data_IF_020583603104
#
_entry.id   IF_020583603104
#
_cell.length_a   1.000
_cell.length_b   1.000
_cell.length_c   1.000
_cell.angle_alpha   90.00
_cell.angle_beta   90.00
_cell.angle_gamma   90.00
#
_symmetry.space_group_name_H-M   'P 1'
#
loop_
_entity.id
_entity.type
_entity.pdbx_description
1 polymer ?
#
# COMPACT_ATOMS: atom_id res chain seq x y z
N UNK A 1 23.02 -8.07 5.01
CA UNK A 1 21.93 -7.76 4.45
C UNK A 1 20.80 -8.12 5.33
N UNK A 2 19.88 -7.39 6.09
CA UNK A 2 18.94 -8.16 6.76
C UNK A 2 17.19 -8.31 6.37
N UNK A 3 17.03 -9.28 5.81
CA UNK A 3 16.12 -9.01 4.76
C UNK A 3 14.54 -8.93 5.52
N UNK A 4 13.32 -8.74 5.11
CA UNK A 4 12.35 -7.89 5.58
C UNK A 4 10.94 -8.60 4.52
N UNK A 5 9.85 -8.40 5.07
CA UNK A 5 8.90 -8.97 4.10
C UNK A 5 8.44 -10.07 3.46
N UNK A 6 8.98 -11.14 3.33
CA UNK A 6 9.18 -12.23 3.39
C UNK A 6 8.10 -13.11 2.60
N UNK A 7 7.13 -12.41 3.36
CA UNK A 7 5.84 -12.59 3.13
C UNK A 7 4.60 -12.22 2.32
N UNK A 8 6.18 -10.89 1.46
CA UNK A 8 5.05 -10.22 0.07
C UNK A 8 5.37 -11.42 -1.37
N UNK A 9 6.41 -12.17 -1.03
CA UNK A 9 6.36 -13.49 -2.03
C UNK A 9 7.46 -12.63 -2.89
N UNK A 10 8.36 -11.66 -2.52
CA UNK A 10 9.55 -10.57 -3.56
C UNK A 10 10.59 -11.83 -3.90
N UNK A 11 10.53 -13.11 -3.13
CA UNK A 11 11.92 -13.74 -3.24
C UNK A 11 11.40 -15.01 -4.32
N UNK A 12 9.97 -14.87 -5.15
CA UNK A 12 9.45 -15.61 -6.07
C UNK A 12 9.98 -14.81 -7.16
N UNK A 13 10.04 -13.69 -7.30
CA UNK A 13 10.21 -12.66 -8.51
C UNK A 13 11.58 -12.61 -8.45
N UNK A 14 12.08 -12.32 -10.50
CA UNK A 14 13.02 -11.99 -10.82
C UNK A 14 13.29 -10.37 -11.24
N UNK A 15 14.37 -10.14 -11.20
CA UNK A 15 14.36 -8.28 -11.43
C UNK A 15 15.06 -8.30 -13.17
N UNK A 16 14.33 -7.33 -13.84
CA UNK A 16 14.71 -7.04 -15.16
C UNK A 16 16.17 -5.99 -15.22
N UNK A 17 16.34 -5.60 -16.08
CA UNK A 17 17.51 -4.69 -16.75
C UNK A 17 17.31 -3.29 -15.99
N UNK A 18 16.16 -3.23 -15.99
CA UNK A 18 15.95 -1.72 -14.84
C UNK A 18 15.19 -1.88 -13.79
N UNK A 19 15.70 -2.92 -13.07
CA UNK A 19 15.49 -3.69 -11.36
C UNK A 19 13.87 -3.23 -11.27
N UNK A 20 13.09 -3.30 -12.57
CA UNK A 20 11.82 -4.11 -11.68
C UNK A 20 11.86 -5.34 -11.87
N UNK A 21 10.69 -6.11 -11.75
CA UNK A 21 10.44 -7.19 -10.86
C UNK A 21 9.40 -7.95 -11.83
N UNK A 22 10.13 -8.85 -12.17
CA UNK A 22 8.93 -9.34 -13.37
C UNK A 22 8.44 -10.90 -12.90
N UNK A 23 7.26 -10.94 -13.64
CA UNK A 23 6.36 -11.69 -12.92
C UNK A 23 6.75 -13.32 -13.22
N UNK A 24 7.39 -14.28 -12.54
CA UNK A 24 7.61 -15.43 -12.48
C UNK A 24 6.17 -16.85 -12.45
N UNK A 25 6.31 -18.15 -12.83
CA UNK A 25 5.48 -19.10 -12.24
C UNK A 25 5.09 -19.43 -10.96
N UNK A 26 6.04 -19.19 -9.99
CA UNK A 26 6.04 -19.27 -8.79
C UNK A 26 5.11 -18.49 -8.10
N UNK A 27 5.44 -17.46 -8.60
CA UNK A 27 4.56 -15.89 -8.14
C UNK A 27 3.00 -16.23 -8.28
N UNK A 28 3.17 -16.63 -9.41
CA UNK A 28 1.65 -16.95 -9.55
C UNK A 28 0.94 -17.89 -9.11
N UNK A 29 1.74 -19.05 -8.95
CA UNK A 29 1.08 -19.90 -8.59
C UNK A 29 1.10 -19.36 -7.10
N UNK A 30 1.57 -19.19 -6.11
CA UNK A 30 1.31 -18.98 -4.70
C UNK A 30 0.00 -18.33 -4.88
N UNK A 31 -0.40 -17.57 -6.07
CA UNK A 31 -1.76 -16.96 -5.79
C UNK A 31 -3.09 -18.24 -5.84
N UNK A 32 -2.62 -18.95 -6.76
CA UNK A 32 -3.56 -20.08 -6.79
C UNK A 32 -3.56 -21.37 -5.28
N UNK A 33 -2.15 -21.27 -4.64
CA UNK A 33 -2.32 -21.64 -3.56
C UNK A 33 -2.77 -21.12 -2.42
N UNK A 34 -3.60 -20.10 -2.63
CA UNK A 34 -4.65 -19.26 -1.28
C UNK A 34 -5.46 -20.39 -1.11
N UNK A 35 -5.76 -20.26 0.31
CA UNK A 35 -7.06 -21.05 0.61
C UNK A 35 -8.59 -20.34 -0.23
N UNK A 36 -8.42 -19.13 -0.66
CA UNK A 36 -9.82 -18.95 -1.34
C UNK A 36 -9.73 -19.55 -2.63
N UNK A 37 -8.63 -20.13 -3.20
CA UNK A 37 -8.72 -21.11 -4.50
C UNK A 37 -8.60 -22.11 -4.26
N UNK A 38 -8.25 -22.79 -3.56
CA UNK A 38 -7.82 -24.11 -2.95
C UNK A 38 -9.28 -24.75 -3.25
N UNK A 39 -9.42 -25.48 -4.19
CA UNK A 39 -11.08 -26.24 -4.00
C UNK A 39 -10.99 -26.96 -2.81
N UNK A 40 -12.22 -27.29 -2.56
CA UNK A 40 -13.07 -28.05 -1.28
C UNK A 40 -13.56 -29.36 -1.77
N UNK A 41 -13.17 -30.43 -0.55
CA UNK A 41 -13.12 -31.71 -1.13
C UNK A 41 -14.75 -31.87 -2.30
N UNK A 42 -15.60 -31.37 -1.97
CA UNK A 42 -17.13 -31.02 -2.60
C UNK A 42 -16.58 -30.17 -4.00
N UNK A 43 -15.96 -29.15 -3.91
CA UNK A 43 -15.74 -28.56 -5.36
C UNK A 43 -16.04 -29.53 -6.94
N UNK A 44 -16.49 -28.74 -8.12
CA UNK A 44 -16.86 -29.41 -9.37
C UNK A 44 -16.27 -29.68 -9.83
N UNK A 45 -16.01 -30.90 -10.85
CA UNK A 45 -14.62 -31.52 -11.12
C UNK A 45 -14.49 -30.58 -12.46
N UNK A 46 -15.22 -29.33 -13.02
CA UNK A 46 -14.40 -28.12 -13.60
C UNK A 46 -13.44 -27.46 -12.87
N UNK A 47 -13.68 -26.64 -11.81
CA UNK A 47 -12.91 -26.16 -10.80
C UNK A 47 -11.76 -26.92 -10.50
N UNK A 48 -11.75 -27.99 -9.89
CA UNK A 48 -10.76 -29.13 -9.76
C UNK A 48 -9.52 -29.00 -10.89
N UNK A 49 -10.07 -29.33 -12.22
CA UNK A 49 -9.64 -29.79 -13.14
C UNK A 49 -8.96 -27.79 -13.16
N UNK A 50 -9.40 -26.79 -13.34
CA UNK A 50 -8.61 -25.58 -13.79
C UNK A 50 -7.80 -25.66 -12.94
N UNK A 51 -7.74 -25.74 -11.82
CA UNK A 51 -7.03 -25.02 -10.34
C UNK A 51 -5.61 -26.44 -10.84
N UNK A 52 -5.79 -27.66 -11.15
CA UNK A 52 -4.71 -28.59 -11.42
C UNK A 52 -3.89 -27.66 -12.26
N UNK A 53 -4.82 -27.66 -13.67
CA UNK A 53 -4.01 -27.37 -14.81
C UNK A 53 -3.46 -25.78 -14.76
N UNK A 54 -3.86 -24.57 -13.93
CA UNK A 54 -3.03 -23.62 -13.44
C UNK A 54 -1.96 -24.06 -12.70
N UNK A 55 -1.96 -25.01 -11.29
CA UNK A 55 -0.74 -24.99 -11.09
C UNK A 55 0.44 -25.75 -11.64
N UNK A 56 -0.17 -26.48 -13.02
CA UNK A 56 0.57 -26.76 -13.78
C UNK A 56 1.36 -25.59 -14.89
N UNK A 57 0.53 -25.12 -15.27
CA UNK A 57 0.71 -23.79 -16.63
C UNK A 57 -0.06 -22.76 -16.07
N UNK A 58 0.70 -21.63 -14.70
CA UNK A 58 -0.09 -20.70 -14.45
C UNK A 58 -0.30 -19.18 -15.21
N UNK A 59 0.46 -19.56 -16.41
CA UNK A 59 0.07 -18.92 -17.65
C UNK A 59 -0.83 -18.88 -18.59
N UNK A 60 -1.29 -19.86 -18.78
CA UNK A 60 -2.07 -20.89 -19.65
C UNK A 60 -3.13 -19.87 -19.43
N UNK A 61 -3.88 -19.76 -20.64
CA UNK A 61 -5.02 -18.68 -21.19
C UNK A 61 -6.38 -19.87 -21.09
N UNK A 62 -7.57 -19.06 -20.03
CA UNK A 62 -8.68 -19.88 -19.30
C UNK A 62 -9.50 -18.77 -20.01
N UNK A 63 -11.09 -19.58 -20.79
CA UNK A 63 -11.89 -18.74 -21.30
C UNK A 63 -12.79 -18.95 -20.41
N UNK A 64 -13.57 -17.67 -20.73
CA UNK A 64 -14.68 -17.38 -20.32
C UNK A 64 -16.08 -18.59 -19.97
N UNK A 65 -16.45 -19.37 -20.60
CA UNK A 65 -16.98 -20.38 -20.79
C UNK A 65 -16.53 -21.36 -19.54
N UNK A 66 -15.39 -21.78 -19.48
CA UNK A 66 -14.80 -22.74 -18.66
C UNK A 66 -14.96 -22.47 -16.96
N UNK A 67 -14.47 -20.65 -16.62
CA UNK A 67 -15.33 -20.20 -15.37
C UNK A 67 -16.82 -20.71 -15.45
N UNK A 68 -17.47 -20.38 -16.62
CA UNK A 68 -19.02 -20.10 -16.48
C UNK A 68 -19.05 -21.42 -15.80
N UNK A 69 -18.69 -22.68 -16.41
CA UNK A 69 -18.94 -23.74 -16.05
C UNK A 69 -18.48 -24.20 -14.55
N UNK A 70 -18.11 -23.48 -13.39
CA UNK A 70 -17.92 -23.65 -12.25
C UNK A 70 -19.12 -23.41 -11.86
N UNK A 71 -19.93 -24.59 -10.95
CA UNK A 71 -21.05 -24.24 -10.40
C UNK A 71 -21.32 -23.73 -9.15
N UNK A 72 -20.11 -23.49 -8.25
CA UNK A 72 -20.28 -22.55 -7.13
C UNK A 72 -19.81 -21.15 -7.70
N UNK A 73 -20.94 -20.37 -7.16
CA UNK A 73 -21.32 -19.20 -7.36
C UNK A 73 -19.60 -18.09 -7.17
N UNK A 74 -19.81 -18.24 -6.10
CA UNK A 74 -18.24 -17.63 -4.91
C UNK A 74 -16.86 -18.02 -5.28
N UNK A 75 -16.50 -19.42 -5.94
CA UNK A 75 -15.52 -19.83 -6.24
C UNK A 75 -15.34 -19.41 -7.48
N UNK A 76 -16.30 -18.98 -8.62
CA UNK A 76 -16.44 -18.20 -10.38
C UNK A 76 -16.05 -17.04 -10.19
N UNK A 77 -16.40 -16.13 -8.87
CA UNK A 77 -16.08 -15.19 -8.80
C UNK A 77 -14.55 -14.65 -8.30
N UNK A 78 -14.13 -15.55 -7.81
CA UNK A 78 -12.74 -15.89 -6.99
C UNK A 78 -11.81 -16.31 -8.49
N UNK A 79 -11.86 -16.81 -9.08
CA UNK A 79 -11.66 -16.87 -10.30
C UNK A 79 -11.44 -16.34 -11.40
N UNK A 80 -12.52 -15.46 -11.28
CA UNK A 80 -12.47 -14.17 -12.24
C UNK A 80 -11.23 -12.92 -11.97
N UNK A 81 -11.80 -12.42 -10.60
CA UNK A 81 -11.00 -11.77 -9.86
C UNK A 81 -9.61 -12.40 -9.77
N UNK A 82 -8.84 -13.29 -9.68
CA UNK A 82 -7.41 -13.83 -10.05
C UNK A 82 -6.69 -13.98 -11.39
N UNK A 83 -7.76 -14.05 -12.18
CA UNK A 83 -7.39 -14.33 -13.32
C UNK A 83 -7.33 -13.01 -14.46
N UNK A 84 -8.34 -11.93 -14.02
CA UNK A 84 -7.85 -10.26 -14.24
C UNK A 84 -7.15 -9.82 -13.73
N UNK A 85 -6.47 -10.10 -12.52
CA UNK A 85 -5.21 -9.88 -11.70
C UNK A 85 -3.91 -10.46 -12.60
N UNK A 86 -3.67 -12.30 -12.41
CA UNK A 86 -2.95 -12.11 -13.56
C UNK A 86 -2.46 -11.71 -14.65
N UNK A 87 -3.87 -11.75 -15.71
CA UNK A 87 -4.02 -11.17 -16.97
C UNK A 87 -3.27 -9.71 -17.11
N UNK A 88 -3.41 -8.76 -15.94
CA UNK A 88 -2.94 -7.31 -15.59
C UNK A 88 -1.75 -7.65 -15.58
N UNK A 89 -0.96 -8.63 -14.81
CA UNK A 89 0.73 -8.88 -14.42
C UNK A 89 0.92 -9.43 -15.92
N UNK A 90 0.46 -10.34 -16.93
CA UNK A 90 1.36 -11.05 -18.03
C UNK A 90 1.33 -9.75 -19.31
N UNK A 91 0.56 -8.96 -19.20
CA UNK A 91 0.56 -7.88 -20.05
C UNK A 91 1.49 -7.13 -20.24
N UNK A 92 2.14 -6.57 -18.66
CA UNK A 92 3.14 -5.89 -18.78
C UNK A 92 4.89 -6.60 -18.38
N UNK A 93 5.65 -5.77 -18.81
CA UNK A 93 7.24 -6.23 -18.68
C UNK A 93 7.29 -6.18 -16.98
N UNK A 94 6.98 -5.71 -16.31
CA UNK A 94 7.39 -5.72 -14.36
C UNK A 94 5.75 -5.53 -14.16
N UNK A 95 5.90 -5.82 -12.48
CA UNK A 95 5.14 -5.52 -11.76
C UNK A 95 4.24 -4.20 -11.67
N UNK A 96 5.81 -3.49 -11.56
CA UNK A 96 5.66 -1.80 -11.54
C UNK A 96 5.37 -1.10 -12.67
N UNK A 97 5.28 -2.08 -13.93
CA UNK A 97 4.45 -1.27 -15.25
C UNK A 97 3.42 -1.79 -14.96
N UNK A 98 2.97 -2.78 -14.75
CA UNK A 98 1.50 -3.42 -14.27
C UNK A 98 0.93 -2.16 -13.64
N UNK A 99 1.11 -2.02 -12.07
CA UNK A 99 0.25 -1.22 -10.78
C UNK A 99 0.61 0.16 -12.06
N UNK A 100 1.41 0.87 -12.27
CA UNK A 100 1.41 2.31 -12.97
C UNK A 100 0.48 2.71 -14.36
N UNK A 101 0.16 1.44 -15.16
CA UNK A 101 -0.76 1.44 -15.87
C UNK A 101 -2.32 0.88 -15.62
N UNK A 102 -2.82 0.57 -14.44
CA UNK A 102 -4.06 0.52 -13.67
C UNK A 102 -4.14 1.55 -13.03
N UNK A 103 -3.18 2.09 -12.28
CA UNK A 103 -2.96 2.94 -11.41
C UNK A 103 -3.91 4.85 -12.73
N UNK A 104 -3.00 4.74 -13.81
CA UNK A 104 -3.03 5.81 -14.48
C UNK A 104 -4.42 5.56 -15.72
N UNK A 105 -5.08 4.20 -15.55
CA UNK A 105 -6.48 4.17 -16.24
C UNK A 105 -7.58 4.33 -15.34
N UNK A 106 -7.13 4.88 -14.21
CA UNK A 106 -8.39 5.02 -13.15
C UNK A 106 -9.74 4.33 -13.19
N UNK A 107 -8.81 2.93 -13.46
CA UNK A 107 -9.95 1.64 -13.73
C UNK A 107 -10.14 1.20 -11.92
N UNK A 108 -11.13 1.19 -11.56
CA UNK A 108 -11.50 0.11 -10.09
C UNK A 108 -12.08 -1.19 -10.06
N UNK A 109 -11.42 -1.78 -10.86
CA UNK A 109 -12.22 -3.46 -10.91
C UNK A 109 -11.06 -4.08 -10.23
N UNK A 110 -10.12 -4.15 -9.78
CA UNK A 110 -8.87 -5.00 -9.09
C UNK A 110 -10.02 -4.97 -7.39
N UNK A 111 -10.01 -5.82 -6.66
CA UNK A 111 -9.90 -5.88 -5.35
C UNK A 111 -8.84 -5.18 -4.39
N UNK A 112 -9.27 -4.57 -3.47
CA UNK A 112 -8.26 -3.92 -2.63
C UNK A 112 -6.85 -4.73 -2.23
N UNK A 113 -7.65 -5.69 -1.79
CA UNK A 113 -6.53 -6.72 -1.65
C UNK A 113 -5.22 -7.14 -2.35
N UNK A 114 -5.45 -7.29 -4.03
CA UNK A 114 -4.76 -7.07 -4.97
C UNK A 114 -4.02 -6.37 -4.41
N UNK A 115 -4.55 -4.92 -4.49
CA UNK A 115 -3.75 -3.75 -4.87
C UNK A 115 -2.80 -3.36 -3.86
N UNK A 116 -3.42 -3.43 -2.37
CA UNK A 116 -2.23 -3.82 -1.58
C UNK A 116 -1.24 -4.48 -1.41
N UNK A 117 -1.51 -5.66 -1.81
CA UNK A 117 -0.16 -7.02 -1.74
C UNK A 117 0.87 -6.76 -2.86
N UNK A 118 0.34 -6.19 -4.33
CA UNK A 118 1.11 -5.27 -5.19
C UNK A 118 2.11 -3.80 -4.56
N UNK A 119 1.45 -3.17 -3.78
CA UNK A 119 2.13 -2.14 -3.17
C UNK A 119 2.98 -2.78 -2.30
N UNK A 120 2.77 -4.00 -1.44
CA UNK A 120 3.98 -4.14 -0.72
C UNK A 120 5.13 -5.07 -1.10
N UNK A 121 4.23 -5.84 -2.40
CA UNK A 121 6.05 -6.26 -2.94
C UNK A 121 6.79 -5.07 -4.02
N UNK A 122 5.96 -4.15 -4.56
CA UNK A 122 7.14 -3.33 -5.18
C UNK A 122 7.56 -2.19 -4.40
N UNK A 123 7.05 -2.06 -2.96
CA UNK A 123 7.91 -1.53 -1.90
C UNK A 123 9.02 -2.08 -1.11
N UNK A 124 8.97 -3.64 -1.19
CA UNK A 124 10.09 -4.61 -0.99
C UNK A 124 10.86 -3.97 -1.82
N UNK A 125 10.69 -4.07 -2.80
CA UNK A 125 11.51 -3.49 -4.04
C UNK A 125 12.30 -2.16 -4.23
N UNK A 126 11.15 -0.81 -3.53
CA UNK A 126 11.93 0.17 -3.71
C UNK A 126 12.63 0.67 -2.19
N UNK A 127 12.44 -0.31 -1.60
CA UNK A 127 13.34 -0.29 -0.28
C UNK A 127 13.93 -0.88 -0.11
N UNK A 128 15.02 -1.82 -1.33
CA UNK A 128 15.98 -2.85 -1.34
C UNK A 128 17.12 -1.86 -0.83
N UNK A 129 18.00 -2.71 0.41
CA UNK A 129 18.90 -1.96 0.74
C UNK A 129 19.24 -0.79 1.61
N UNK A 130 17.21 -0.31 2.16
CA UNK A 130 17.07 0.69 3.32
C UNK A 130 17.78 -0.45 4.70
N UNK A 131 18.03 0.05 5.46
CA UNK A 131 18.82 -0.29 6.70
C UNK A 131 18.33 0.07 7.66
N UNK A 132 17.49 1.16 7.85
CA UNK A 132 16.25 1.66 8.76
C UNK A 132 15.02 0.97 8.68
N UNK A 133 14.70 0.67 9.85
CA UNK A 133 13.69 -0.09 10.62
C UNK A 133 12.54 1.47 10.39
N UNK A 134 12.83 2.19 10.75
CA UNK A 134 11.75 3.20 10.89
C UNK A 134 11.36 3.46 9.43
N UNK A 135 11.81 3.69 8.12
CA UNK A 135 11.09 3.56 6.99
C UNK A 135 10.84 2.37 6.47
N UNK A 136 10.66 1.19 7.09
CA UNK A 136 9.97 0.23 6.63
C UNK A 136 8.59 0.18 7.46
N UNK A 137 9.13 0.58 8.82
CA UNK A 137 7.46 0.64 9.32
C UNK A 137 6.93 1.30 9.24
N UNK A 138 7.21 2.59 8.65
CA UNK A 138 6.35 3.38 7.85
C UNK A 138 5.87 3.17 6.62
N UNK A 139 6.45 2.76 5.84
CA UNK A 139 6.04 1.98 4.02
C UNK A 139 5.18 1.09 4.93
N UNK A 140 5.20 0.39 5.95
CA UNK A 140 3.51 -0.51 5.88
C UNK A 140 2.57 0.36 5.99
N UNK A 141 2.21 1.27 6.17
CA UNK A 141 1.18 2.36 5.44
C UNK A 141 0.80 2.61 4.81
N UNK A 142 1.45 1.96 3.69
CA UNK A 142 0.53 2.29 2.11
C UNK A 142 0.30 0.91 1.63
N UNK A 143 0.31 -0.50 2.28
CA UNK A 143 -0.41 -1.22 2.33
C UNK A 143 -1.47 -2.13 3.41
N UNK A 144 -0.76 -1.69 4.70
CA UNK A 144 -1.48 -1.98 5.60
C UNK A 144 -2.44 -0.47 6.37
N UNK A 145 -4.09 -0.82 6.31
CA UNK A 145 -4.79 -0.05 7.02
C UNK A 145 -4.41 0.30 8.66
N UNK A 146 -4.42 1.20 9.44
CA UNK A 146 -3.53 1.68 10.37
C UNK A 146 -5.09 2.16 11.54
N UNK A 147 -4.72 2.17 12.76
CA UNK A 147 -5.33 2.36 13.74
C UNK A 147 -4.93 3.19 14.89
N UNK A 148 -5.40 4.74 14.85
CA UNK A 148 -4.56 5.86 15.63
C UNK A 148 -5.25 5.23 17.48
N UNK A 149 -4.04 4.98 18.08
CA UNK A 149 -4.35 3.90 18.98
C UNK A 149 -3.81 5.29 20.47
N UNK A 150 -5.38 4.55 21.27
CA UNK A 150 -5.54 6.19 22.41
C UNK A 150 -4.18 6.36 22.98
N UNK A 151 -3.83 7.56 23.24
CA UNK A 151 -2.36 8.41 24.04
C UNK A 151 -2.47 9.76 24.40
N UNK A 152 -2.21 10.63 25.41
CA UNK A 152 -2.41 11.68 25.79
C UNK A 152 -1.55 12.64 25.24
N UNK A 153 0.08 12.29 24.80
CA UNK A 153 0.98 12.91 24.10
C UNK A 153 1.41 12.59 22.93
N UNK A 154 1.19 11.40 22.35
CA UNK A 154 1.68 11.06 21.58
C UNK A 154 0.68 10.38 20.09
N UNK A 155 1.04 10.55 18.98
CA UNK A 155 -0.08 10.04 17.53
C UNK A 155 0.53 8.60 17.04
N UNK A 156 0.10 7.68 18.00
CA UNK A 156 0.64 6.32 17.82
C UNK A 156 -0.23 5.52 17.14
N UNK A 157 -0.04 4.96 15.94
CA UNK A 157 -0.55 4.08 14.77
C UNK A 157 -0.22 2.68 14.93
N UNK A 158 -1.34 1.66 15.20
CA UNK A 158 -1.03 0.10 14.53
C UNK A 158 -1.91 -0.25 13.55
N UNK A 159 -1.57 -1.52 13.09
CA UNK A 159 -1.75 -2.13 12.46
C UNK A 159 -3.41 -2.88 12.68
N UNK A 160 -4.50 -1.97 12.12
CA UNK A 160 -5.99 -2.58 12.04
C UNK A 160 -6.10 -4.00 12.89
N UNK A 161 -5.28 -4.73 11.51
CA UNK A 161 -5.73 -6.31 12.05
C UNK A 161 -5.17 -6.73 13.37
N UNK A 162 -3.72 -6.45 13.83
CA UNK A 162 -3.25 -6.87 15.02
C UNK A 162 -3.88 -6.12 16.10
N UNK A 163 -4.20 -4.49 15.91
CA UNK A 163 -4.80 -3.51 17.21
C UNK A 163 -6.69 -3.88 17.02
N UNK A 164 -6.54 -4.60 16.03
CA UNK A 164 -8.45 -4.07 16.00
C UNK A 164 -9.52 -5.26 16.12
N UNK A 165 -8.35 -6.21 16.72
CA UNK A 165 -9.15 -7.40 17.08
C UNK A 165 -10.35 -7.68 18.14
N UNK A 166 -11.08 -6.82 18.68
CA UNK A 166 -12.21 -6.50 19.17
C UNK A 166 -13.72 -6.25 18.19
N UNK A 167 -14.06 -8.23 17.70
CA UNK A 167 -15.11 -8.90 17.20
C UNK A 167 -15.89 -7.34 16.12
N UNK A 168 -17.19 -8.61 15.56
CA UNK A 168 -17.31 -10.01 14.98
C UNK A 168 -17.32 -10.60 13.68
N UNK A 169 -16.28 -11.49 13.20
CA UNK A 169 -16.40 -12.37 12.48
C UNK A 169 -15.17 -13.54 12.43
N UNK A 170 -15.45 -14.54 12.64
CA UNK A 170 -14.47 -15.94 12.77
C UNK A 170 -13.62 -15.72 11.59
N UNK A 171 -12.49 -15.38 11.82
CA UNK A 171 -11.22 -16.17 11.05
C UNK A 171 -10.21 -16.88 12.60
N UNK A 172 -10.84 -18.20 12.62
CA UNK A 172 -10.31 -19.09 13.46
C UNK A 172 -9.16 -19.49 13.42
N UNK A 173 -8.35 -18.67 14.33
CA UNK A 173 -7.48 -18.54 15.53
C UNK A 173 -7.52 -19.33 16.16
N UNK A 174 -6.18 -20.35 16.32
CA UNK A 174 -6.66 -21.80 17.36
C UNK A 174 -6.88 -20.59 19.40
N UNK A 175 -6.22 -19.32 18.97
CA UNK A 175 -5.86 -18.03 20.29
C UNK A 175 -7.30 -17.38 20.45
N UNK A 176 -8.26 -17.53 19.18
CA UNK A 176 -9.73 -16.99 19.36
C UNK A 176 -10.72 -17.64 20.33
N UNK A 177 -10.62 -19.15 20.26
CA UNK A 177 -11.03 -20.20 20.94
C UNK A 177 -10.55 -20.44 22.59
N UNK A 178 -9.64 -20.12 23.12
CA UNK A 178 -8.77 -19.80 24.52
C UNK A 178 -9.06 -18.75 25.41
N UNK A 179 -10.03 -18.09 25.09
CA UNK A 179 -10.77 -16.96 25.74
C UNK A 179 -9.55 -16.10 26.66
N UNK A 180 -8.36 -15.85 25.82
CA UNK A 180 -7.29 -14.68 26.55
C UNK A 180 -7.53 -13.58 25.87
N UNK A 181 -8.27 -12.76 26.49
CA UNK A 181 -7.90 -10.85 26.81
C UNK A 181 -6.92 -11.16 26.88
N UNK A 182 -5.86 -11.03 26.00
CA UNK A 182 -4.97 -10.50 25.92
C UNK A 182 -4.74 -8.90 25.19
N UNK A 183 -4.97 -8.26 26.23
CA UNK A 183 -4.53 -6.37 26.23
C UNK A 183 -3.42 -6.24 25.37
N UNK A 184 -3.07 -6.55 23.66
CA UNK A 184 -2.17 -6.35 23.15
C UNK A 184 -1.48 -5.11 23.57
N UNK A 185 -0.77 -5.45 24.28
CA UNK A 185 0.47 -3.90 24.31
C UNK A 185 1.26 -4.37 23.16
N UNK A 186 0.74 -3.10 22.33
CA UNK A 186 1.50 -2.88 20.94
C UNK A 186 2.48 -2.26 20.73
N UNK A 187 3.67 -2.64 20.96
CA UNK A 187 4.76 -2.38 21.47
C UNK A 187 5.40 -0.67 20.19
N UNK A 188 5.53 0.25 20.97
CA UNK A 188 6.35 1.13 19.89
C UNK A 188 7.37 1.30 19.50
N UNK A 189 7.73 1.61 18.15
CA UNK A 189 9.21 1.12 17.41
C UNK A 189 9.95 2.30 18.03
N UNK A 190 10.75 2.25 18.63
CA UNK A 190 12.05 2.94 19.50
C UNK A 190 13.24 2.80 19.17
N UNK A 191 14.15 3.66 19.24
CA UNK A 191 15.76 3.36 18.98
C UNK A 191 16.34 1.89 19.83
N UNK A 192 16.09 1.60 20.63
CA UNK A 192 16.19 0.31 21.53
C UNK A 192 15.52 -0.59 20.77
N UNK A 193 14.36 -0.85 20.67
CA UNK A 193 13.95 -2.40 19.94
C UNK A 193 14.26 -2.23 18.34
N UNK A 194 14.55 -0.78 17.51
CA UNK A 194 14.76 -0.87 16.01
C UNK A 194 14.80 -1.92 15.55
N UNK A 195 16.16 -2.62 15.98
CA UNK A 195 16.74 -3.68 15.41
C UNK A 195 15.98 -5.40 15.42
N UNK A 196 15.29 -5.19 16.54
CA UNK A 196 13.81 -5.92 16.28
C UNK A 196 12.91 -6.31 15.69
N UNK A 197 12.65 -5.01 14.91
CA UNK A 197 11.74 -4.85 13.85
C UNK A 197 11.90 -5.86 12.78
N UNK A 198 13.50 -6.25 12.00
CA UNK A 198 13.75 -7.26 10.98
C UNK A 198 12.71 -8.52 11.31
N UNK A 199 13.42 -9.23 12.30
CA UNK A 199 12.65 -10.49 12.66
C UNK A 199 11.30 -10.27 12.84
N UNK A 200 10.90 -8.98 12.86
CA UNK A 200 8.93 -9.24 12.83
C UNK A 200 8.41 -8.16 11.66
N UNK A 201 9.10 -8.05 10.87
CA UNK A 201 8.69 -7.51 9.57
C UNK A 201 7.55 -7.74 8.97
N UNK A 202 7.31 -9.16 9.20
CA UNK A 202 6.03 -10.25 8.58
C UNK A 202 5.04 -10.38 10.03
N UNK A 203 4.97 -9.77 11.37
CA UNK A 203 4.12 -9.46 12.08
C UNK A 203 3.24 -8.61 11.87
N UNK A 204 4.00 -7.22 11.86
CA UNK A 204 3.23 -6.28 11.26
C UNK A 204 2.83 -5.27 13.08
N UNK A 205 3.55 -5.75 14.46
CA UNK A 205 2.77 -5.62 15.86
C UNK A 205 3.66 -4.75 16.30
N UNK A 206 4.34 -4.10 15.72
CA UNK A 206 4.79 -2.20 16.49
C UNK A 206 3.86 -0.79 15.99
N UNK A 207 3.93 -0.82 16.79
CA UNK A 207 3.09 0.74 16.50
C UNK A 207 4.31 1.94 16.27
N UNK A 208 3.53 2.74 15.23
CA UNK A 208 4.15 3.50 14.44
C UNK A 208 4.01 5.13 15.26
N UNK A 209 4.91 6.34 16.17
CA UNK A 209 4.84 6.95 16.52
C UNK A 209 5.07 8.44 15.81
N UNK A 210 3.99 8.57 15.18
CA UNK A 210 3.68 9.88 14.14
C UNK A 210 3.88 11.05 14.93
N UNK A 211 4.13 11.57 16.08
CA UNK A 211 3.91 12.80 16.77
C UNK A 211 4.92 13.63 15.76
N UNK A 212 4.40 14.94 15.77
CA UNK A 212 5.44 16.11 14.85
C UNK A 212 6.43 16.01 15.54
N UNK A 213 7.95 16.25 14.69
CA UNK A 213 9.35 16.51 14.95
C UNK A 213 9.96 14.97 15.54
N UNK A 214 8.88 13.79 15.41
CA UNK A 214 9.79 12.96 16.22
C UNK A 214 10.31 11.68 14.31
N UNK A 215 10.51 10.66 14.77
CA UNK A 215 11.27 9.81 13.58
C UNK A 215 10.02 9.22 12.84
N UNK A 216 8.92 9.01 13.45
CA UNK A 216 8.14 8.85 12.22
C UNK A 216 7.60 9.39 11.34
N UNK A 217 7.11 11.01 11.24
CA UNK A 217 7.02 11.56 9.96
C UNK A 217 8.42 11.37 9.17
N UNK A 218 9.74 11.64 9.68
CA UNK A 218 10.68 11.57 8.68
C UNK A 218 10.73 10.24 8.11
N UNK A 219 10.29 9.39 8.58
CA UNK A 219 10.71 7.83 7.95
C UNK A 219 9.60 7.86 6.97
N UNK A 220 8.97 8.41 7.05
CA UNK A 220 7.11 8.67 6.32
C UNK A 220 7.60 9.38 5.64
N UNK A 221 8.23 9.94 5.35
CA UNK A 221 8.66 11.01 3.85
C UNK A 221 9.72 10.57 2.93
N UNK A 222 10.71 9.63 3.65
CA UNK A 222 11.58 8.76 3.01
C UNK A 222 11.03 7.95 2.37
N UNK A 223 10.19 6.85 2.93
CA UNK A 223 9.09 6.09 2.31
C UNK A 223 8.32 6.43 1.01
N UNK A 224 8.05 8.04 0.99
CA UNK A 224 7.38 8.50 0.19
C UNK A 224 8.40 8.71 -0.64
N UNK A 225 9.29 9.10 -0.51
CA UNK A 225 10.56 9.62 -1.51
C UNK A 225 10.68 8.58 -2.50
N UNK A 226 11.06 7.38 -1.67
CA UNK A 226 11.73 6.02 -2.51
C UNK A 226 10.61 5.33 -3.18
N UNK A 227 9.32 5.54 -3.30
CA UNK A 227 8.16 4.96 -3.87
C UNK A 227 8.31 6.38 -4.89
N UNK A 228 8.09 7.61 -5.14
CA UNK A 228 8.05 8.56 -5.80
C UNK A 228 9.58 7.78 -6.95
N UNK A 229 10.10 8.26 -6.71
CA UNK A 229 11.62 7.69 -7.38
C UNK A 229 11.66 6.51 -8.33
N UNK A 230 11.01 5.50 -7.36
CA UNK A 230 11.06 3.94 -8.27
C UNK A 230 10.25 3.73 -9.18
N UNK A 231 9.04 4.52 -8.80
CA UNK A 231 7.84 4.43 -10.06
C UNK A 231 7.95 5.48 -10.73
N UNK A 232 8.39 6.30 -10.64
CA UNK A 232 8.26 7.47 -11.44
C UNK A 232 9.74 7.75 -11.96
N UNK A 233 10.66 7.36 -11.72
CA UNK A 233 12.20 8.03 -12.11
C UNK A 233 12.41 9.90 -11.56
N UNK A 234 11.80 9.98 -10.59
CA UNK A 234 11.79 11.34 -10.39
C UNK A 234 11.62 11.88 -8.76
N UNK A 235 13.50 12.30 -8.70
CA UNK A 235 13.72 12.82 -7.27
C UNK A 235 13.03 13.96 -6.78
N UNK A 236 12.53 14.05 -5.54
CA UNK A 236 12.14 14.49 -5.03
C UNK A 236 12.46 14.66 -3.62
N UNK A 237 12.34 15.87 -2.58
CA UNK A 237 12.51 16.17 -1.39
C UNK A 237 11.27 16.16 -0.68
N UNK A 238 11.00 15.34 -0.08
CA UNK A 238 9.68 15.51 1.44
C UNK A 238 10.21 15.63 2.26
N UNK A 239 9.58 16.76 3.08
CA UNK A 239 9.73 17.21 4.32
C UNK A 239 8.45 17.31 5.74
N UNK A 240 8.29 16.85 6.71
CA UNK A 240 7.39 16.92 7.59
C UNK A 240 7.03 18.40 8.21
N UNK A 241 6.22 18.80 8.04
CA UNK A 241 5.29 19.70 8.63
C UNK A 241 4.52 19.71 9.98
N UNK A 242 5.00 21.18 10.95
CA UNK A 242 4.25 21.52 11.94
C UNK A 242 2.49 21.45 11.77
N UNK A 243 2.56 22.21 10.67
CA UNK A 243 1.34 22.74 10.60
C UNK A 243 1.81 23.72 9.22
N UNK A 244 0.57 24.17 8.63
CA UNK A 244 0.39 24.87 7.52
C UNK A 244 -0.18 26.78 8.18
N UNK A 245 1.05 27.60 7.63
CA UNK A 245 0.56 28.82 8.62
C UNK A 245 0.57 29.97 7.12
N UNK A 246 -0.24 29.98 6.59
CA UNK A 246 -0.36 31.13 5.33
C UNK A 246 0.64 30.45 4.28
N UNK A 247 0.27 29.11 4.07
CA UNK A 247 0.72 28.85 2.91
C UNK A 247 0.40 29.21 1.86
N UNK A 248 0.67 29.21 0.44
CA UNK A 248 -0.28 29.55 -0.68
C UNK A 248 -0.09 28.42 -1.31
N UNK A 249 -1.08 27.57 -1.19
CA UNK A 249 -2.01 26.36 -1.51
C UNK A 249 -1.51 25.97 -2.79
N UNK A 250 -0.74 26.37 -3.92
CA UNK A 250 -0.72 26.33 -4.92
C UNK A 250 -0.65 24.66 -5.95
N UNK A 251 -0.50 23.70 -5.00
CA UNK A 251 -1.13 22.70 -5.51
C UNK A 251 -0.76 21.56 -4.10
N UNK A 252 -1.74 20.44 -4.31
CA UNK A 252 -1.83 19.38 -2.80
C UNK A 252 -1.67 18.32 -3.45
N UNK A 253 -1.92 17.19 -2.57
CA UNK A 253 -2.30 15.65 -2.82
C UNK A 253 -2.48 15.28 -1.29
N UNK A 254 -4.24 14.96 -1.44
CA UNK A 254 -4.05 13.95 -0.36
C UNK A 254 -4.00 12.69 -0.16
N UNK A 255 -2.86 12.28 0.81
CA UNK A 255 -2.47 10.97 0.72
C UNK A 255 -3.64 9.63 1.29
N UNK A 256 -4.87 10.12 1.25
CA UNK A 256 -6.40 9.19 1.72
C UNK A 256 -7.05 10.07 1.41
N UNK A 257 -8.57 9.66 1.07
CA UNK A 257 -9.83 9.57 0.99
C UNK A 257 -10.21 11.24 1.59
N UNK A 258 -9.89 11.19 3.22
CA UNK A 258 -10.46 12.19 4.18
C UNK A 258 -9.53 13.57 3.90
N UNK A 259 -8.40 12.98 3.33
CA UNK A 259 -7.03 14.15 3.38
C UNK A 259 -6.97 15.15 1.79
N UNK A 260 -8.08 13.77 0.65
CA UNK A 260 -8.29 14.46 -0.26
C UNK A 260 -9.29 15.23 -0.08
N UNK A 261 -10.28 15.41 0.32
CA UNK A 261 -11.89 16.03 0.42
C UNK A 261 -11.57 17.25 1.26
N UNK A 262 -10.34 16.79 2.38
CA UNK A 262 -10.07 18.27 3.02
C UNK A 262 -9.11 19.57 2.20
N UNK A 263 -8.62 18.91 1.43
CA UNK A 263 -7.38 19.52 0.51
C UNK A 263 -8.75 20.42 -0.43
N UNK A 264 -9.58 19.62 -0.79
CA UNK A 264 -10.47 20.06 -2.25
C UNK A 264 -11.49 21.44 -1.59
N UNK A 265 -11.39 21.23 -0.10
CA UNK A 265 -12.16 22.49 0.48
C UNK A 265 -11.29 23.83 0.87
N UNK A 266 -9.91 23.64 0.85
CA UNK A 266 -8.82 24.32 1.37
C UNK A 266 -8.43 25.02 0.02
N UNK A 267 -8.30 24.18 -1.16
CA UNK A 267 -8.44 24.56 -2.64
C UNK A 267 -9.32 25.71 -2.85
N UNK A 268 -10.71 25.27 -2.55
CA UNK A 268 -11.81 26.36 -2.61
C UNK A 268 -11.62 27.58 -2.17
N UNK A 269 -11.18 27.43 -1.04
CA UNK A 269 -11.05 28.95 0.24
C UNK A 269 -11.89 28.65 1.07
N UNK A 270 -12.64 27.56 1.06
CA UNK A 270 -13.60 27.22 2.80
C UNK A 270 -12.89 26.87 3.76
N UNK A 271 -12.69 27.43 4.71
CA UNK A 271 -12.64 27.32 6.42
C UNK A 271 -13.02 25.73 6.90
N UNK A 272 -12.03 25.46 7.29
CA UNK A 272 -12.12 24.12 8.00
C UNK A 272 -12.25 23.98 9.41
N UNK A 273 -13.83 23.58 9.75
CA UNK A 273 -13.77 23.36 11.40
C UNK A 273 -13.32 22.87 12.46
N UNK A 274 -12.94 22.83 13.71
CA UNK A 274 -12.19 22.30 14.47
C UNK A 274 -12.28 20.76 14.19
N UNK A 275 -13.04 20.15 14.20
CA UNK A 275 -13.35 18.39 14.34
C UNK A 275 -12.61 18.09 12.37
N UNK A 276 -12.45 18.79 11.27
CA UNK A 276 -11.72 18.61 10.33
C UNK A 276 -10.30 18.97 10.48
N UNK A 277 -9.67 20.33 11.05
CA UNK A 277 -8.35 20.23 11.50
C UNK A 277 -7.94 18.57 12.24
N UNK A 278 -8.92 18.15 13.46
CA UNK A 278 -8.53 17.16 14.55
C UNK A 278 -8.59 15.64 13.42
N UNK A 279 -8.60 15.55 12.23
CA UNK A 279 -8.82 14.55 11.36
C UNK A 279 -7.22 14.33 10.54
N UNK A 280 -6.33 15.76 10.07
CA UNK A 280 -5.19 15.98 9.98
C UNK A 280 -4.34 15.02 10.92
N UNK A 281 -3.47 14.04 10.26
CA UNK A 281 -2.32 13.30 11.23
C UNK A 281 -1.15 14.24 10.84
N UNK A 282 -0.71 14.11 9.84
CA UNK A 282 0.65 14.86 9.40
C UNK A 282 0.71 15.50 7.98
N UNK A 283 1.67 16.33 8.02
CA UNK A 283 1.57 17.12 6.51
C UNK A 283 3.25 17.10 6.14
N UNK A 284 2.97 17.80 5.25
CA UNK A 284 4.58 17.28 4.17
C UNK A 284 4.56 18.00 3.22
N UNK A 285 6.20 19.19 2.61
CA UNK A 285 6.32 19.81 1.67
C UNK A 285 6.66 18.86 0.78
N UNK A 286 6.81 18.83 -0.52
CA UNK A 286 7.20 18.21 -1.43
C UNK A 286 7.72 18.94 -2.64
N UNK A 287 9.19 18.73 -2.88
CA UNK A 287 9.83 19.57 -3.91
C UNK A 287 10.64 18.67 -4.75
N UNK A 288 10.66 18.99 -5.66
CA UNK A 288 11.45 18.66 -7.29
C UNK A 288 12.58 18.71 -7.24
N UNK A 289 13.37 17.99 -7.27
CA UNK A 289 14.88 18.47 -6.83
C UNK A 289 14.92 18.97 -8.29
N UNK A 290 14.69 18.33 -9.39
CA UNK A 290 14.73 18.75 -10.66
C UNK A 290 13.27 19.68 -11.63
N UNK A 291 13.04 21.39 -11.15
CA UNK A 291 11.50 21.74 -11.18
C UNK A 291 11.51 21.49 -12.33
N UNK A 292 12.13 21.40 -13.43
CA UNK A 292 11.72 21.19 -15.13
C UNK A 292 10.68 20.15 -15.30
N UNK A 293 10.54 18.63 -14.23
CA UNK A 293 9.94 17.92 -14.32
C UNK A 293 8.77 18.31 -13.79
N UNK A 294 8.02 19.17 -12.92
CA UNK A 294 7.32 19.78 -12.58
C UNK A 294 6.37 20.32 -14.00
N UNK A 295 4.67 20.83 -13.76
CA UNK A 295 3.67 21.07 -14.94
C UNK A 295 4.35 22.85 -14.65
N UNK A 296 4.52 23.54 -15.79
CA UNK A 296 4.95 25.18 -16.00
C UNK A 296 4.12 25.78 -15.10
N UNK A 297 2.62 25.54 -14.81
CA UNK A 297 1.41 26.60 -13.73
C UNK A 297 2.21 26.25 -12.13
N UNK A 298 3.34 25.28 -12.30
CA UNK A 298 3.61 24.77 -10.32
C UNK A 298 4.68 26.14 -10.11
N UNK A 299 5.75 25.64 -11.20
CA UNK A 299 6.83 26.32 -11.01
C UNK A 299 7.70 25.68 -10.31
N UNK A 300 8.92 26.50 -9.17
CA UNK A 300 9.36 26.03 -8.23
C UNK A 300 8.40 26.34 -6.82
N UNK A 301 7.08 26.41 -7.15
CA UNK A 301 6.26 26.25 -5.93
C UNK A 301 6.18 24.68 -5.13
N UNK A 302 6.11 24.50 -3.80
CA UNK A 302 6.01 23.40 -3.00
C UNK A 302 4.81 22.80 -3.45
N UNK A 303 4.61 20.98 -3.40
CA UNK A 303 3.55 20.62 -3.08
C UNK A 303 3.05 20.36 -1.58
N UNK A 304 1.79 20.23 -1.09
CA UNK A 304 1.54 20.12 0.40
C UNK A 304 0.98 18.55 0.48
N UNK A 305 1.42 17.50 1.01
CA UNK A 305 1.18 16.53 1.04
C UNK A 305 0.02 16.41 2.38
N UNK A 306 -1.13 15.71 2.35
CA UNK A 306 -1.79 15.55 3.83
C UNK A 306 -1.71 13.86 3.99
N UNK A 307 -1.60 13.84 5.22
CA UNK A 307 -2.52 12.34 5.35
C UNK A 307 -3.35 12.70 6.70
N UNK A 308 -4.36 11.83 6.32
CA UNK A 308 -5.63 12.15 7.52
C UNK A 308 -5.70 10.89 8.06
N UNK A 309 -7.15 11.12 8.90
CA UNK A 309 -7.53 9.82 9.42
C UNK A 309 -9.76 10.34 8.92
N UNK A 310 -9.66 8.57 8.98
CA UNK A 310 -11.18 8.29 8.92
C UNK A 310 -12.10 8.98 9.90
N UNK A 311 -13.82 8.94 9.91
CA UNK A 311 -13.96 9.48 11.56
C UNK A 311 -14.32 8.07 12.44
N UNK A 312 -13.68 6.84 12.07
CA UNK A 312 -13.49 5.41 12.50
C UNK A 312 -12.18 5.78 12.81
N UNK A 313 -10.58 6.77 13.44
CA UNK A 313 -9.94 6.88 13.67
C UNK A 313 -9.33 5.75 12.97
N UNK A 314 -9.26 5.83 11.74
CA UNK A 314 -8.22 4.96 10.49
C UNK A 314 -7.91 5.69 10.02
N UNK A 315 -6.45 5.05 9.83
CA UNK A 315 -5.95 5.85 8.66
C UNK A 315 -5.37 4.83 6.83
N UNK A 316 -6.18 5.24 6.08
CA UNK A 316 -6.25 4.58 4.97
C UNK A 316 -5.30 5.15 3.58
N UNK A 317 -4.03 4.77 3.45
CA UNK A 317 -3.21 5.72 2.22
C UNK A 317 -3.82 5.32 1.17
N UNK A 318 -3.65 5.81 0.66
CA UNK A 318 -3.76 6.01 -1.41
C UNK A 318 -1.95 6.01 -1.69
N UNK A 319 -1.49 4.85 -2.20
CA UNK A 319 0.05 5.32 -2.55
C UNK A 319 -0.29 5.76 -4.22
N UNK A 320 -1.15 5.56 -4.53
CA UNK A 320 -1.62 5.94 -6.17
C UNK A 320 -1.89 7.77 -5.94
N UNK A 321 -2.04 8.30 -4.91
CA UNK A 321 -1.84 9.34 -5.08
C UNK A 321 -0.55 10.31 -5.35
N UNK A 322 0.34 9.41 -4.95
CA UNK A 322 1.39 9.94 -4.73
C UNK A 322 2.25 9.88 -6.40
N UNK A 323 1.18 9.08 -7.85
CA UNK A 323 1.83 8.63 -8.92
C UNK A 323 1.06 9.52 -9.75
N UNK A 324 0.10 9.54 -9.47
CA UNK A 324 -1.39 10.98 -10.34
C UNK A 324 -1.73 11.83 -9.90
N UNK A 325 -1.72 12.61 -8.72
CA UNK A 325 -1.78 13.60 -7.98
C UNK A 325 -0.58 14.97 -7.98
N UNK A 326 0.68 14.08 -8.34
CA UNK A 326 1.66 15.17 -8.23
C UNK A 326 1.89 15.77 -9.76
N UNK A 327 2.12 17.06 -9.93
CA UNK A 327 2.04 17.97 -11.05
C UNK A 327 2.98 17.42 -12.03
N UNK A 328 3.14 16.46 -12.35
CA UNK A 328 4.66 16.00 -13.28
C UNK A 328 4.06 16.11 -14.75
N UNK A 329 5.11 16.53 -15.39
CA UNK A 329 5.10 17.05 -17.09
C UNK A 329 5.44 14.84 -17.27
N UNK A 330 4.10 14.39 -17.91
CA UNK A 330 4.08 13.27 -18.54
C UNK A 330 5.43 13.56 -19.94
N UNK A 331 6.43 13.02 -19.77
CA UNK A 331 7.37 12.42 -20.37
C UNK A 331 6.70 11.67 -21.36
N UNK A 332 6.35 11.58 -22.18
CA UNK A 332 5.86 10.68 -23.43
C UNK A 332 6.93 9.76 -23.00
N UNK A 333 6.83 8.21 -22.57
CA UNK A 333 7.89 7.26 -22.68
C UNK A 333 7.71 6.73 -24.14
N UNK A 334 8.39 7.44 -25.08
CA UNK A 334 8.35 6.46 -26.43
C UNK A 334 8.40 5.24 -26.25
N UNK A 335 7.42 4.66 -26.65
CA UNK A 335 7.36 3.13 -27.09
C UNK A 335 7.94 1.56 -26.66
#
# INVERSE_FOLDING_TARGET
>A
MNDFWISCGHHLLDRDEGGGLRVTDEFLKAYFARPELMPPDDACPVERRLHRDLLADPRQAVGAGEIAAIADADARENWQFVLAFRDLLLRHPTLEAAYLAWVRSGANDLPPLFVNQLVHVILRNALDGCDDPFVLRAAELFFRIQRVLPHEHALLLGDEEVVGGRSPTPVLSLMSMLGATTDAVVEVLGEENAEAYWHRSDQFDMALDLTADGRGPVALAQAMTRWVSHLLGIDVVIEPLRALHEAKLSWYVGLDADATRLGDRLWHGEELGERDADRVLALFRLTFADSSRALDDVGDEPVYLILSMTADQKLRMKPQNLLTGLPVKRLEMAT
#
